data_IF_168266185217
#
_entry.id   IF_168266185217
#
_cell.length_a   1.000
_cell.length_b   1.000
_cell.length_c   1.000
_cell.angle_alpha   90.00
_cell.angle_beta   90.00
_cell.angle_gamma   90.00
#
_symmetry.space_group_name_H-M   'P 1'
#
loop_
_entity.id
_entity.type
_entity.pdbx_description
1 polymer ?
#
# COMPACT_ATOMS: atom_id res chain seq x y z
N UNK A 1 4.29 24.90 -7.82
CA UNK A 1 4.64 23.72 -7.30
C UNK A 1 3.56 23.59 -6.38
N UNK A 2 3.07 22.46 -5.84
CA UNK A 2 2.45 22.14 -5.17
C UNK A 2 2.94 22.38 -3.45
N UNK A 3 1.72 22.42 -2.75
CA UNK A 3 2.28 23.11 -1.07
C UNK A 3 2.69 21.90 -0.58
N UNK A 4 3.69 22.26 0.67
CA UNK A 4 3.70 21.36 1.32
C UNK A 4 2.85 20.00 2.16
N UNK A 5 1.49 21.03 2.19
CA UNK A 5 0.59 20.50 3.30
C UNK A 5 -0.39 19.42 1.71
N UNK A 6 -0.57 19.83 0.49
CA UNK A 6 -1.01 19.20 -0.55
C UNK A 6 -0.01 18.01 -0.88
N UNK A 7 1.35 17.94 -1.13
CA UNK A 7 1.83 16.77 -0.82
C UNK A 7 1.70 15.67 0.05
N UNK A 8 1.48 15.73 1.58
CA UNK A 8 1.19 15.62 2.84
C UNK A 8 -0.12 15.03 2.10
N UNK A 9 -1.24 15.32 2.01
CA UNK A 9 -2.74 15.17 1.54
C UNK A 9 -2.82 13.52 0.44
N UNK A 10 -1.46 14.01 -0.70
CA UNK A 10 -1.56 13.29 -1.42
C UNK A 10 -0.89 12.09 -1.01
N UNK A 11 0.03 11.68 -0.33
CA UNK A 11 0.35 10.76 0.05
C UNK A 11 -0.40 9.80 1.12
N UNK A 12 -1.21 10.59 1.96
CA UNK A 12 -1.98 10.16 2.99
C UNK A 12 -3.29 9.13 1.83
N UNK A 13 -3.60 9.87 0.84
CA UNK A 13 -4.58 9.32 0.16
C UNK A 13 -4.05 8.45 -0.59
N UNK A 14 -2.20 8.29 -1.03
CA UNK A 14 -1.96 6.98 -1.71
C UNK A 14 -2.09 5.82 -0.55
N UNK A 15 -1.44 6.16 0.40
CA UNK A 15 -1.38 5.25 1.82
C UNK A 15 -2.52 4.60 1.86
N UNK A 16 -3.66 5.38 2.20
CA UNK A 16 -5.14 4.41 2.01
C UNK A 16 -5.84 3.73 0.97
N UNK A 17 -5.34 4.24 -0.46
CA UNK A 17 -5.47 3.26 -1.46
C UNK A 17 -4.79 2.19 -1.53
N UNK A 18 -3.36 2.06 -0.87
CA UNK A 18 -2.63 1.19 -0.72
C UNK A 18 -2.92 0.40 -0.12
N UNK A 19 -3.27 0.41 1.06
CA UNK A 19 -3.16 -0.52 2.42
C UNK A 19 -4.87 -1.62 2.06
N UNK A 20 -5.69 -1.14 0.96
CA UNK A 20 -7.01 -1.47 0.73
C UNK A 20 -6.66 -1.87 -0.57
N UNK A 21 -5.42 -1.82 -1.30
CA UNK A 21 -5.56 -2.59 -2.65
C UNK A 21 -5.61 -4.25 -3.05
N UNK A 22 -5.41 -5.17 -1.35
CA UNK A 22 -5.62 -6.32 -1.28
C UNK A 22 -6.84 -6.38 -1.44
N UNK A 23 -7.91 -5.80 -1.01
CA UNK A 23 -9.35 -6.02 -1.26
C UNK A 23 -9.90 -5.72 -2.35
N UNK A 24 -9.46 -4.62 -2.79
CA UNK A 24 -10.15 -4.40 -4.33
C UNK A 24 -9.48 -5.60 -5.30
N UNK A 25 -8.41 -5.55 -5.32
CA UNK A 25 -8.06 -7.34 -6.14
C UNK A 25 -8.77 -8.21 -5.91
N UNK A 26 -9.28 -8.35 -4.58
CA UNK A 26 -9.91 -9.64 -4.64
C UNK A 26 -11.08 -9.49 -5.22
N UNK A 27 -11.62 -8.53 -5.23
CA UNK A 27 -13.47 -7.74 -4.75
C UNK A 27 -13.58 -7.93 -6.83
N UNK A 28 -12.31 -7.46 -7.53
CA UNK A 28 -12.54 -7.51 -8.97
C UNK A 28 -12.69 -8.99 -9.40
N UNK A 29 -11.76 -9.70 -8.67
CA UNK A 29 -11.43 -11.35 -9.39
C UNK A 29 -12.98 -12.07 -8.78
N UNK A 30 -13.44 -11.87 -7.61
CA UNK A 30 -14.37 -12.54 -7.00
C UNK A 30 -15.78 -11.96 -7.90
N UNK A 31 -16.18 -10.40 -8.25
CA UNK A 31 -17.03 -9.91 -8.60
C UNK A 31 -18.01 -9.31 -7.89
N UNK A 32 -17.82 -8.67 -6.75
CA UNK A 32 -18.67 -8.26 -5.84
C UNK A 32 -19.19 -7.43 -5.69
N UNK A 33 -19.36 -7.20 -6.88
CA UNK A 33 -19.75 -5.61 -7.14
C UNK A 33 -21.11 -4.99 -6.94
N UNK A 34 -22.03 -6.25 -7.14
CA UNK A 34 -23.35 -6.21 -7.01
C UNK A 34 -24.11 -5.84 -5.48
N UNK A 35 -23.07 -6.09 -4.22
CA UNK A 35 -23.21 -6.40 -3.10
C UNK A 35 -23.11 -4.86 -2.21
N UNK A 36 -21.51 -4.29 -3.17
CA UNK A 36 -20.94 -3.00 -2.94
C UNK A 36 -21.66 -2.09 -3.74
N UNK A 37 -22.82 -2.21 -4.35
CA UNK A 37 -23.15 -0.89 -5.60
C UNK A 37 -23.83 -0.18 -4.52
N UNK A 38 -24.64 -0.11 -3.77
CA UNK A 38 -25.06 0.47 -2.91
C UNK A 38 -23.79 2.11 -2.07
N UNK A 39 -23.21 1.14 -1.86
CA UNK A 39 -21.81 1.98 -1.04
C UNK A 39 -21.41 2.60 -1.97
N UNK A 40 -20.26 1.74 -3.52
CA UNK A 40 -20.04 2.98 -4.21
C UNK A 40 -20.85 4.32 -4.78
N UNK A 41 -21.98 3.98 -4.97
CA UNK A 41 -22.98 5.10 -5.03
C UNK A 41 -22.82 6.06 -4.02
N UNK A 42 -23.05 5.81 -2.73
CA UNK A 42 -22.94 6.77 -1.71
C UNK A 42 -21.44 7.43 -1.50
N UNK A 43 -20.19 6.72 -2.10
CA UNK A 43 -19.30 7.38 -1.97
C UNK A 43 -18.69 8.25 -2.78
N UNK A 44 -19.52 8.10 -4.24
CA UNK A 44 -19.84 9.07 -5.31
C UNK A 44 -20.32 10.33 -4.60
N UNK A 45 -21.29 10.16 -4.15
CA UNK A 45 -22.35 11.42 -3.70
C UNK A 45 -21.35 11.96 -2.90
N UNK A 46 -20.69 11.38 -1.46
CA UNK A 46 -20.21 11.81 -0.21
C UNK A 46 -18.99 12.48 -0.75
N UNK A 47 -17.89 12.28 -1.67
CA UNK A 47 -17.19 12.65 -2.55
C UNK A 47 -17.37 13.92 -3.04
N UNK A 48 -18.52 13.68 -3.98
CA UNK A 48 -18.80 15.45 -4.75
C UNK A 48 -19.48 16.35 -3.88
N UNK A 49 -20.30 16.24 -2.35
CA UNK A 49 -20.42 17.03 -1.73
C UNK A 49 -19.31 17.39 -0.86
N UNK A 50 -18.72 16.65 -0.26
CA UNK A 50 -17.49 16.93 0.78
C UNK A 50 -16.15 17.81 0.15
N UNK A 51 -16.10 16.83 -1.07
CA UNK A 51 -15.25 18.13 -2.11
C UNK A 51 -15.68 19.54 -2.38
N UNK A 52 -16.75 19.87 -2.91
CA UNK A 52 -17.55 21.52 -3.05
C UNK A 52 -17.13 22.01 -1.94
N UNK A 53 -17.76 21.33 -0.58
CA UNK A 53 -17.75 22.36 0.73
C UNK A 53 -16.04 22.35 0.88
N UNK A 54 -15.62 21.36 0.89
CA UNK A 54 -14.30 21.38 1.54
C UNK A 54 -13.00 22.60 0.28
N UNK A 55 -12.83 22.38 -0.76
CA UNK A 55 -12.88 23.51 -1.81
C UNK A 55 -12.71 24.75 -1.39
N UNK A 56 -14.04 25.20 -1.23
CA UNK A 56 -14.13 26.53 -0.64
C UNK A 56 -13.53 27.06 0.34
N UNK A 57 -13.01 26.02 1.23
CA UNK A 57 -12.16 26.33 2.67
C UNK A 57 -11.22 26.11 2.66
N UNK A 58 -10.66 25.30 2.33
CA UNK A 58 -9.23 24.66 2.05
C UNK A 58 -8.58 24.91 0.55
N UNK A 59 -9.06 25.42 -0.34
CA UNK A 59 -8.83 25.03 -1.87
C UNK A 59 -8.38 23.70 -1.94
N UNK A 60 -7.81 23.36 -3.38
CA UNK A 60 -7.28 22.23 -3.64
C UNK A 60 -7.22 20.88 -2.45
N UNK A 61 -6.58 21.27 -1.52
CA UNK A 61 -6.76 20.48 -0.08
C UNK A 61 -8.09 19.77 0.10
N UNK A 62 -8.89 20.20 -0.18
CA UNK A 62 -10.24 20.14 0.09
C UNK A 62 -10.68 19.17 -0.44
N UNK A 63 -10.22 19.12 -2.31
CA UNK A 63 -10.81 17.66 -2.94
C UNK A 63 -9.80 16.30 -2.28
N UNK A 64 -8.66 16.70 -1.77
CA UNK A 64 -7.98 15.57 -1.30
C UNK A 64 -8.70 14.36 -0.09
N UNK A 65 -9.04 15.75 0.64
CA UNK A 65 -9.62 15.43 2.03
C UNK A 65 -10.89 14.56 1.83
N UNK A 66 -11.98 15.47 0.75
CA UNK A 66 -12.89 14.66 0.17
C UNK A 66 -12.71 13.28 -0.40
N UNK A 67 -12.13 13.40 -1.13
CA UNK A 67 -12.04 11.64 -1.94
C UNK A 67 -11.46 10.89 -0.60
N UNK A 68 -11.24 11.55 0.72
CA UNK A 68 -10.51 10.61 1.66
C UNK A 68 -11.63 9.51 2.50
N UNK A 69 -12.21 11.09 2.84
CA UNK A 69 -13.63 11.01 3.66
C UNK A 69 -14.47 9.85 2.72
N UNK A 70 -14.51 10.42 1.85
CA UNK A 70 -15.86 9.38 0.89
C UNK A 70 -14.88 7.78 0.93
N UNK A 71 -14.00 7.86 0.74
CA UNK A 71 -13.34 6.23 0.40
C UNK A 71 -13.48 5.35 1.81
N UNK A 72 -13.14 6.28 2.91
CA UNK A 72 -13.08 5.36 4.45
C UNK A 72 -14.49 5.06 4.27
N UNK A 73 -15.13 6.35 4.08
CA UNK A 73 -17.06 6.01 4.79
C UNK A 73 -18.00 4.58 4.22
N UNK A 74 -17.18 4.79 3.18
CA UNK A 74 -17.85 3.82 1.97
C UNK A 74 -17.18 2.77 1.63
N UNK A 75 -16.15 2.61 0.66
CA UNK A 75 -15.22 1.19 0.48
C UNK A 75 -14.88 0.88 1.45
N UNK A 76 -13.85 1.74 1.88
CA UNK A 76 -12.95 1.17 3.19
C UNK A 76 -13.82 0.25 4.04
N UNK A 77 -15.14 0.37 4.78
CA UNK A 77 -16.11 0.04 5.65
C UNK A 77 -16.49 -0.93 4.76
N UNK A 78 -17.36 -1.17 3.58
CA UNK A 78 -18.00 -2.08 2.75
C UNK A 78 -17.23 -2.94 2.32
N UNK A 79 -16.33 -2.80 1.71
CA UNK A 79 -15.74 -3.85 0.79
C UNK A 79 -14.65 -4.92 1.41
N UNK A 80 -14.03 -4.34 2.66
CA UNK A 80 -13.43 -5.50 3.63
C UNK A 80 -14.83 -6.60 4.38
N UNK A 81 -15.53 -5.90 4.74
CA UNK A 81 -16.54 -6.65 5.28
C UNK A 81 -17.45 -7.23 4.38
N UNK A 82 -18.04 -7.19 3.22
CA UNK A 82 -18.29 -8.00 2.52
C UNK A 82 -17.39 -9.13 2.04
N UNK A 83 -16.47 -8.74 1.20
CA UNK A 83 -14.91 -9.67 1.19
C UNK A 83 -15.06 -10.55 2.06
N UNK A 84 -14.72 -10.18 3.68
CA UNK A 84 -14.03 -11.63 4.36
C UNK A 84 -15.29 -12.29 5.03
N UNK A 85 -16.59 -11.48 5.01
CA UNK A 85 -17.97 -12.49 5.47
C UNK A 85 -18.02 -13.78 4.65
N UNK A 86 -17.81 -13.23 2.74
CA UNK A 86 -18.54 -14.21 1.97
C UNK A 86 -17.65 -14.74 1.26
N UNK A 87 -16.73 -14.23 0.58
CA UNK A 87 -15.27 -15.22 0.37
C UNK A 87 -14.82 -15.87 0.83
N UNK A 88 -13.68 -15.31 2.08
CA UNK A 88 -13.21 -15.73 3.55
C UNK A 88 -13.67 -16.54 4.02
N UNK A 89 -15.27 -16.53 4.81
CA UNK A 89 -15.82 -16.90 5.75
C UNK A 89 -15.00 -16.65 7.29
N UNK A 90 -14.90 -15.36 7.13
CA UNK A 90 -13.94 -14.72 8.33
C UNK A 90 -14.72 -13.40 8.66
N UNK A 91 -13.91 -12.77 9.97
CA UNK A 91 -14.47 -11.44 10.48
C UNK A 91 -13.85 -10.60 9.35
N UNK A 92 -13.94 -9.32 9.39
CA UNK A 92 -13.37 -7.69 8.99
C UNK A 92 -12.21 -7.48 10.16
N UNK A 93 -12.39 -7.75 11.15
CA UNK A 93 -12.08 -7.52 12.21
C UNK A 93 -10.61 -7.99 11.89
N UNK A 94 -10.20 -8.95 11.24
CA UNK A 94 -8.88 -9.66 10.90
C UNK A 94 -8.29 -9.03 9.91
N UNK A 95 -8.97 -8.48 8.73
CA UNK A 95 -8.23 -7.25 7.88
C UNK A 95 -7.96 -6.34 8.55
N UNK A 96 -9.07 -5.47 9.85
CA UNK A 96 -8.22 -4.12 10.26
C UNK A 96 -7.50 -4.01 10.83
N UNK A 97 -7.44 -5.78 11.82
CA UNK A 97 -6.29 -5.88 12.69
C UNK A 97 -4.90 -5.75 11.74
N UNK A 98 -4.46 -6.61 10.46
CA UNK A 98 -3.65 -6.46 9.50
C UNK A 98 -2.97 -5.36 9.39
N UNK A 99 -4.54 -3.98 8.71
CA UNK A 99 -4.13 -2.82 8.64
C UNK A 99 -3.36 -2.45 9.43
N UNK A 100 -3.64 -2.40 10.62
CA UNK A 100 -2.88 -1.14 11.88
C UNK A 100 -1.99 -1.88 11.89
N UNK A 101 -1.67 -3.30 11.96
CA UNK A 101 -0.31 -3.82 12.12
C UNK A 101 0.56 -3.19 10.85
N UNK A 102 0.63 -3.24 9.41
CA UNK A 102 0.74 -2.78 8.53
C UNK A 102 1.17 -1.20 9.10
N UNK A 103 -0.36 -0.14 8.67
CA UNK A 103 0.25 0.59 9.01
C UNK A 103 1.35 1.49 10.69
N UNK A 104 1.02 0.64 11.36
CA UNK A 104 2.34 0.56 12.79
C UNK A 104 3.90 0.23 11.81
N UNK A 105 3.81 -0.45 10.95
CA UNK A 105 5.24 -0.51 10.46
C UNK A 105 5.61 0.19 9.57
N UNK A 106 4.37 1.04 9.00
CA UNK A 106 5.08 2.21 7.98
C UNK A 106 5.53 3.82 8.65
N UNK A 107 4.23 3.55 10.19
CA UNK A 107 4.86 4.90 10.85
C UNK A 107 6.68 4.42 11.83
N UNK A 108 6.98 2.98 11.87
CA UNK A 108 7.68 2.72 12.14
C UNK A 108 9.25 3.03 11.14
N UNK A 109 8.74 2.68 10.00
CA UNK A 109 9.45 2.88 8.95
C UNK A 109 10.09 4.51 8.34
N UNK A 110 8.69 5.34 9.11
CA UNK A 110 9.02 6.89 8.32
C UNK A 110 10.18 7.47 9.77
N UNK A 111 9.19 7.24 10.85
CA UNK A 111 10.19 7.76 12.12
C UNK A 111 11.80 7.57 12.11
N UNK A 112 12.13 6.28 11.91
CA UNK A 112 13.46 5.60 12.11
C UNK A 112 13.99 6.33 10.41
N UNK A 113 13.29 6.49 9.31
CA UNK A 113 13.99 7.12 8.43
C UNK A 113 14.16 8.48 8.36
N UNK A 114 12.92 9.26 8.85
CA UNK A 114 13.18 10.63 9.04
C UNK A 114 14.47 11.05 10.28
N UNK A 115 14.71 10.45 11.33
CA UNK A 115 15.14 10.62 12.27
C UNK A 115 17.12 10.26 11.57
N UNK A 116 16.98 9.03 10.70
CA UNK A 116 18.75 8.97 10.46
C UNK A 116 18.95 10.33 9.02
N UNK A 117 18.01 10.59 8.66
CA UNK A 117 18.09 11.58 7.38
C UNK A 117 18.44 13.02 7.88
N UNK A 118 17.68 13.32 8.79
CA UNK A 118 17.72 14.50 9.68
C UNK A 118 19.47 14.42 9.99
N UNK A 119 20.37 13.60 10.34
CA UNK A 119 21.64 13.78 10.84
C UNK A 119 22.48 14.30 8.67
N UNK A 120 22.17 14.01 7.94
CA UNK A 120 22.75 14.99 6.99
C UNK A 120 22.13 16.18 6.58
N UNK A 121 23.44 16.90 7.11
CA UNK A 121 22.75 18.30 6.99
C UNK A 121 22.89 19.23 5.60
N UNK A 122 24.28 18.42 4.73
CA UNK A 122 24.16 18.52 3.71
C UNK A 122 23.39 18.57 2.70
N UNK A 123 23.04 20.08 2.08
CA UNK A 123 22.15 20.67 0.90
C UNK A 123 22.37 20.57 -0.75
N UNK A 124 23.79 19.63 -0.92
CA UNK A 124 24.16 19.84 -2.11
C UNK A 124 23.52 18.38 -2.62
N UNK A 125 24.01 18.16 -3.96
CA UNK A 125 23.88 16.70 -4.78
C UNK A 125 23.95 15.50 -4.02
N UNK A 126 25.55 15.74 -3.09
CA UNK A 126 26.22 14.53 -2.41
C UNK A 126 25.02 14.41 -0.86
N UNK A 127 24.58 15.44 -0.21
CA UNK A 127 23.16 15.27 0.58
C UNK A 127 21.91 14.35 0.17
N UNK A 128 21.34 14.86 -1.09
CA UNK A 128 20.57 14.25 -1.39
C UNK A 128 20.55 13.13 -2.08
N UNK A 129 21.72 12.59 -2.75
CA UNK A 129 21.67 11.08 -2.62
C UNK A 129 21.76 10.61 -1.59
N UNK A 130 22.27 10.72 -0.64
CA UNK A 130 22.65 9.78 0.78
C UNK A 130 21.25 9.90 1.28
N UNK A 131 20.27 11.21 1.35
CA UNK A 131 18.59 10.87 1.43
C UNK A 131 17.95 9.95 1.00
N UNK A 132 18.18 9.97 -0.28
CA UNK A 132 17.53 8.91 -1.17
C UNK A 132 18.03 7.78 -0.49
N UNK A 133 19.44 7.33 -0.69
CA UNK A 133 19.40 6.06 -0.29
C UNK A 133 19.10 5.53 1.01
N UNK A 134 19.30 6.22 2.31
CA UNK A 134 18.61 5.91 3.01
C UNK A 134 16.78 6.25 3.53
N UNK A 135 16.37 6.73 2.78
CA UNK A 135 15.26 6.83 2.35
C UNK A 135 14.35 4.91 1.53
N UNK A 136 15.70 4.89 0.24
CA UNK A 136 15.19 3.65 0.00
C UNK A 136 15.70 1.96 1.03
N UNK A 137 17.14 2.45 1.54
CA UNK A 137 17.64 1.19 2.14
C UNK A 137 16.31 0.75 3.18
N UNK A 138 16.23 1.71 4.09
CA UNK A 138 16.20 1.95 6.00
C UNK A 138 14.86 1.20 5.73
N UNK A 139 13.79 1.78 4.94
CA UNK A 139 12.29 1.23 4.80
C UNK A 139 12.25 -0.37 4.71
N UNK A 140 13.02 -0.95 3.76
CA UNK A 140 13.04 -1.82 3.43
C UNK A 140 13.71 -2.99 4.04
N UNK A 141 14.51 -2.45 4.80
CA UNK A 141 15.18 -3.54 5.96
C UNK A 141 14.37 -3.23 7.09
N UNK A 142 13.43 -2.28 7.73
CA UNK A 142 11.95 -2.72 8.47
C UNK A 142 11.59 -3.56 8.37
N UNK A 143 11.17 -3.56 6.76
CA UNK A 143 9.87 -4.15 6.65
C UNK A 143 10.30 -5.75 6.21
N UNK A 144 11.60 -5.83 6.03
CA UNK A 144 12.22 -7.09 5.76
C UNK A 144 11.97 -7.54 7.23
N UNK A 145 12.86 -7.07 8.51
CA UNK A 145 12.98 -7.56 9.86
C UNK A 145 11.57 -7.90 10.03
N UNK A 146 10.23 -6.77 10.20
CA UNK A 146 9.21 -6.91 10.63
C UNK A 146 8.51 -8.49 10.00
N UNK A 147 8.66 -8.44 9.08
CA UNK A 147 7.63 -9.41 8.05
C UNK A 147 8.89 -10.70 7.74
N UNK A 148 9.69 -10.94 8.21
CA UNK A 148 10.52 -12.38 7.90
C UNK A 148 9.75 -13.75 8.09
N UNK A 149 9.51 -13.48 9.51
CA UNK A 149 8.75 -14.68 10.40
C UNK A 149 7.47 -14.86 9.56
N UNK A 150 6.98 -13.85 9.02
CA UNK A 150 5.28 -14.29 8.75
C UNK A 150 5.20 -15.54 7.64
N UNK A 151 4.03 -15.91 7.29
CA UNK A 151 4.06 -17.15 6.75
C UNK A 151 4.06 -16.76 4.98
N UNK A 152 3.79 -15.53 5.06
CA UNK A 152 3.68 -14.68 3.86
C UNK A 152 5.07 -14.38 3.47
N UNK A 153 5.77 -14.33 4.16
CA UNK A 153 6.84 -13.69 3.59
C UNK A 153 7.76 -15.20 3.22
N UNK A 154 7.61 -16.16 4.43
CA UNK A 154 7.81 -17.86 3.89
C UNK A 154 7.80 -17.89 2.46
N UNK A 155 6.46 -18.06 2.33
CA UNK A 155 5.59 -18.49 0.98
C UNK A 155 6.50 -17.80 -0.06
N UNK A 156 6.42 -16.68 -0.20
CA UNK A 156 6.72 -15.85 -1.28
C UNK A 156 8.41 -15.80 -1.31
N UNK A 157 9.18 -16.51 -0.49
CA UNK A 157 11.01 -16.73 -0.41
C UNK A 157 10.82 -18.15 -1.05
N UNK A 158 9.57 -18.76 -0.51
CA UNK A 158 9.99 -20.47 -1.18
C UNK A 158 9.27 -20.18 -2.84
N UNK A 159 8.77 -19.50 -3.04
CA UNK A 159 7.74 -19.13 -4.52
C UNK A 159 9.35 -18.72 -5.58
N UNK A 160 10.08 -17.57 -5.01
CA UNK A 160 11.08 -17.56 -5.07
C UNK A 160 12.50 -18.39 -5.85
N UNK A 161 12.75 -18.72 -4.63
CA UNK A 161 13.13 -19.88 -4.68
C UNK A 161 13.33 -20.91 -5.72
N UNK A 162 11.81 -21.58 -5.84
CA UNK A 162 11.17 -22.27 -6.71
C UNK A 162 11.75 -21.36 -8.27
N UNK A 163 11.12 -20.54 -8.56
CA UNK A 163 11.63 -19.74 -9.80
C UNK A 163 13.10 -19.79 -10.08
N UNK A 164 13.89 -19.58 -9.33
CA UNK A 164 15.50 -19.53 -9.52
C UNK A 164 15.81 -21.52 -9.89
N UNK A 165 15.73 -22.38 -9.17
CA UNK A 165 15.85 -23.75 -9.42
C UNK A 165 15.87 -24.65 -10.43
N UNK A 166 14.49 -24.44 -10.85
CA UNK A 166 13.75 -25.04 -12.45
C UNK A 166 14.91 -24.37 -13.85
N UNK A 167 14.84 -23.06 -13.61
CA UNK A 167 15.38 -22.32 -14.73
C UNK A 167 17.10 -22.36 -15.03
N UNK A 168 18.06 -22.75 -13.94
CA UNK A 168 18.92 -22.87 -13.63
C UNK A 168 19.17 -24.22 -14.41
N UNK A 169 18.49 -25.35 -13.95
CA UNK A 169 18.44 -26.65 -14.12
C UNK A 169 18.07 -26.75 -16.05
N UNK A 170 17.09 -26.63 -16.38
CA UNK A 170 16.56 -26.08 -17.66
C UNK A 170 17.64 -25.28 -18.96
N UNK A 171 18.29 -24.71 -18.24
CA UNK A 171 19.18 -23.49 -19.20
C UNK A 171 20.60 -24.64 -19.35
N UNK A 172 21.01 -24.93 -18.21
CA UNK A 172 22.17 -25.82 -17.80
C UNK A 172 21.79 -27.16 -18.86
N UNK A 173 20.86 -28.10 -18.94
CA UNK A 173 20.38 -28.89 -19.36
C UNK A 173 20.57 -28.68 -21.32
N UNK A 174 19.92 -27.57 -21.68
CA UNK A 174 20.24 -27.00 -22.91
C UNK A 174 21.75 -26.44 -22.81
N UNK A 175 22.09 -26.27 -22.58
CA UNK A 175 23.95 -26.06 -22.49
C UNK A 175 24.32 -27.01 -23.35
N UNK A 176 24.62 -28.12 -21.93
CA UNK A 176 24.79 -29.51 -22.41
C UNK A 176 24.90 -30.27 -23.27
N UNK A 177 23.36 -30.21 -24.03
CA UNK A 177 22.84 -30.59 -25.35
C UNK A 177 23.45 -29.80 -26.55
N UNK A 178 23.54 -29.04 -26.47
CA UNK A 178 23.90 -28.21 -27.43
C UNK A 178 26.02 -27.87 -27.39
N UNK A 179 26.26 -28.28 -26.51
CA UNK A 179 28.16 -28.97 -26.33
C UNK A 179 28.31 -30.01 -26.97
N UNK A 180 27.42 -31.02 -27.09
CA UNK A 180 27.72 -31.77 -27.97
C UNK A 180 27.47 -32.18 -29.27
#
# INVERSE_FOLDING_TARGET
MFGQDTVFFIVLMFLISGLNSTVEVFKDVCGIFRETKYWTLGAAVINLVSSIILVKMIGINGIFIGTMIAYLTTIYTADPIVLYKRIFNKKAEEYYLSCIKSFAAIIIAFVVTNYLCSFITDIGYGGFIFKALISFCIPNVIYMIIYFRTREFRFYYMLMRRSVKPSYRYILRYLKAKIR
#
